data_IF_717543898912
#
_entry.id   IF_717543898912
#
_cell.length_a   1.000
_cell.length_b   1.000
_cell.length_c   1.000
_cell.angle_alpha   90.00
_cell.angle_beta   90.00
_cell.angle_gamma   90.00
#
_symmetry.space_group_name_H-M   'P 1'
#
loop_
_entity.id
_entity.type
_entity.pdbx_description
1 polymer ?
#
# COMPACT_ATOMS: atom_id res chain seq x y z
N UNK A 1 -7.80 -31.18 -61.83
CA UNK A 1 -7.29 -29.47 -60.85
C UNK A 1 -8.51 -29.09 -60.51
N UNK A 2 -8.59 -29.32 -58.86
CA UNK A 2 -9.48 -28.39 -57.51
C UNK A 2 -9.16 -29.08 -56.67
N UNK A 3 -8.27 -28.33 -55.52
CA UNK A 3 -8.28 -28.79 -54.34
C UNK A 3 -9.30 -28.54 -53.48
N UNK A 4 -9.62 -29.39 -52.54
CA UNK A 4 -10.39 -29.55 -51.53
C UNK A 4 -9.35 -28.67 -50.48
N UNK A 5 -10.17 -27.76 -50.07
CA UNK A 5 -9.41 -26.72 -48.71
C UNK A 5 -10.30 -27.40 -47.21
N UNK A 6 -9.35 -28.44 -46.95
CA UNK A 6 -9.89 -28.66 -45.30
C UNK A 6 -9.58 -27.51 -44.10
N UNK A 7 -11.07 -27.33 -44.09
CA UNK A 7 -11.04 -26.20 -42.81
C UNK A 7 -11.15 -27.20 -41.53
N UNK A 8 -9.81 -27.01 -41.20
CA UNK A 8 -9.21 -27.69 -39.52
C UNK A 8 -10.92 -26.97 -38.80
N UNK A 9 -11.56 -27.89 -38.19
CA UNK A 9 -12.45 -26.92 -37.00
C UNK A 9 -11.27 -27.61 -35.62
N UNK A 10 -10.83 -26.92 -35.35
CA UNK A 10 -9.78 -27.19 -34.34
C UNK A 10 -10.99 -27.11 -32.73
N UNK A 11 -10.93 -28.31 -32.23
CA UNK A 11 -11.69 -28.25 -30.95
C UNK A 11 -11.57 -27.21 -30.03
N UNK A 12 -12.57 -26.74 -29.87
CA UNK A 12 -13.10 -25.55 -29.13
C UNK A 12 -12.35 -25.66 -27.16
N UNK A 13 -12.15 -26.80 -27.05
CA UNK A 13 -11.30 -27.20 -25.68
C UNK A 13 -9.75 -27.20 -25.95
N UNK A 14 -9.38 -27.29 -26.70
CA UNK A 14 -8.04 -27.33 -27.06
C UNK A 14 -7.65 -25.79 -27.43
N UNK A 15 -8.02 -24.95 -27.87
CA UNK A 15 -7.81 -23.68 -28.01
C UNK A 15 -7.98 -23.28 -26.74
N UNK A 16 -9.16 -23.12 -25.67
CA UNK A 16 -9.39 -22.71 -24.45
C UNK A 16 -8.16 -23.11 -23.13
N UNK A 17 -7.94 -24.31 -23.76
CA UNK A 17 -6.25 -24.54 -23.05
C UNK A 17 -5.44 -24.34 -23.31
N UNK A 18 -4.98 -23.62 -24.48
CA UNK A 18 -3.66 -23.34 -25.45
C UNK A 18 -4.19 -21.39 -24.68
N UNK A 19 -4.92 -20.67 -24.53
CA UNK A 19 -5.40 -19.58 -24.10
C UNK A 19 -5.26 -19.27 -22.83
N UNK A 20 -5.91 -20.42 -21.67
CA UNK A 20 -5.49 -20.68 -20.52
C UNK A 20 -3.92 -20.70 -20.08
N UNK A 21 -3.06 -21.74 -20.24
CA UNK A 21 -1.87 -21.98 -20.81
C UNK A 21 -0.69 -20.51 -20.79
N UNK A 22 -1.35 -19.64 -21.71
CA UNK A 22 -0.98 -18.18 -22.00
C UNK A 22 -0.86 -17.53 -20.69
N UNK A 23 -2.17 -17.67 -20.66
CA UNK A 23 -2.34 -16.61 -19.44
C UNK A 23 -1.76 -16.62 -17.88
N UNK A 24 -1.55 -17.67 -17.89
CA UNK A 24 -0.88 -18.25 -16.49
C UNK A 24 0.71 -18.06 -16.97
N UNK A 25 1.54 -17.93 -18.02
CA UNK A 25 2.47 -17.52 -18.87
C UNK A 25 2.63 -16.25 -18.54
N UNK A 26 1.76 -15.44 -18.76
CA UNK A 26 2.11 -13.85 -18.35
C UNK A 26 1.67 -13.52 -16.84
N UNK A 27 1.06 -14.41 -16.59
CA UNK A 27 1.10 -14.21 -15.23
C UNK A 27 1.81 -14.35 -13.99
N UNK A 28 3.00 -15.36 -14.51
CA UNK A 28 4.22 -16.11 -13.62
C UNK A 28 5.16 -14.92 -14.37
N UNK A 29 5.49 -14.48 -15.32
CA UNK A 29 6.47 -12.92 -15.53
C UNK A 29 5.75 -11.99 -15.58
N UNK A 30 4.75 -11.54 -14.77
CA UNK A 30 4.16 -10.34 -13.98
C UNK A 30 4.74 -10.81 -12.77
N UNK A 31 4.41 -11.28 -12.53
CA UNK A 31 5.11 -12.14 -10.58
C UNK A 31 6.32 -11.39 -10.71
N UNK A 32 7.02 -12.03 -11.03
CA UNK A 32 8.65 -12.14 -11.21
C UNK A 32 9.16 -10.61 -11.54
N UNK A 33 8.75 -9.71 -12.36
CA UNK A 33 8.84 -8.24 -12.89
C UNK A 33 8.25 -7.41 -11.73
N UNK A 34 7.27 -7.90 -10.92
CA UNK A 34 6.59 -7.40 -9.53
C UNK A 34 8.15 -7.21 -8.89
N UNK A 35 8.51 -8.75 -8.70
CA UNK A 35 9.33 -8.66 -7.41
C UNK A 35 10.29 -8.26 -7.63
N UNK A 36 11.03 -8.25 -8.86
CA UNK A 36 12.45 -7.33 -9.54
C UNK A 36 12.10 -6.08 -8.86
N UNK A 37 11.12 -5.43 -9.95
CA UNK A 37 10.71 -4.17 -9.38
C UNK A 37 11.01 -3.73 -7.88
N UNK A 38 9.82 -4.50 -7.35
CA UNK A 38 9.82 -4.06 -5.51
C UNK A 38 11.26 -4.37 -5.07
N UNK A 39 12.12 -5.20 -5.34
CA UNK A 39 13.79 -5.77 -4.57
C UNK A 39 14.65 -4.37 -5.06
N UNK A 40 14.20 -4.08 -6.29
CA UNK A 40 15.51 -2.54 -6.71
C UNK A 40 14.33 -1.45 -6.33
N UNK A 41 13.21 -1.11 -6.13
CA UNK A 41 13.20 0.35 -6.11
C UNK A 41 12.11 0.33 -4.75
N UNK A 42 11.97 -0.13 -4.04
CA UNK A 42 10.57 -0.14 -2.46
C UNK A 42 12.12 -0.21 -1.81
N UNK A 43 12.83 1.01 -0.88
CA UNK A 43 13.40 1.45 0.32
C UNK A 43 12.62 0.42 1.39
N UNK A 44 13.31 -0.31 2.35
CA UNK A 44 12.58 -0.34 4.08
C UNK A 44 12.91 0.87 4.77
N UNK A 45 11.97 1.55 5.60
CA UNK A 45 11.86 2.95 6.14
C UNK A 45 11.04 3.90 5.24
N UNK A 46 10.95 3.44 4.20
CA UNK A 46 9.97 4.85 3.32
C UNK A 46 9.08 4.22 2.30
N UNK A 47 9.29 2.93 1.59
CA UNK A 47 8.20 2.65 1.07
C UNK A 47 7.58 1.58 1.79
N UNK A 48 7.62 0.88 2.90
CA UNK A 48 8.05 -0.33 3.26
C UNK A 48 8.37 -0.10 4.92
N UNK A 49 7.87 -0.57 6.44
CA UNK A 49 8.11 -0.15 7.64
C UNK A 49 7.65 -1.69 7.84
N UNK A 50 8.97 -2.65 8.86
CA UNK A 50 8.91 -3.78 9.18
C UNK A 50 8.12 -3.19 10.97
N UNK A 51 7.02 -3.84 11.51
CA UNK A 51 7.03 -3.43 12.92
C UNK A 51 7.13 -4.25 13.76
N UNK A 52 7.94 -4.77 14.44
CA UNK A 52 8.23 -5.63 15.70
C UNK A 52 7.11 -5.79 16.49
N UNK A 53 6.78 -6.96 16.51
CA UNK A 53 5.81 -7.05 17.86
C UNK A 53 6.53 -8.34 18.50
N UNK A 54 6.99 -8.00 19.74
CA UNK A 54 8.04 -8.84 20.57
C UNK A 54 7.43 -10.36 21.14
N UNK A 55 6.03 -10.91 20.44
CA UNK A 55 5.68 -12.25 20.46
C UNK A 55 5.62 -12.81 19.02
N UNK A 56 5.56 -12.13 17.88
CA UNK A 56 5.40 -13.18 16.42
C UNK A 56 6.55 -13.06 15.79
N UNK A 57 6.76 -14.21 15.34
CA UNK A 57 7.70 -14.22 14.01
C UNK A 57 7.21 -13.25 13.00
N UNK A 58 8.42 -12.66 12.25
CA UNK A 58 8.38 -11.58 11.16
C UNK A 58 7.32 -11.52 10.50
N UNK A 59 6.29 -10.50 10.74
CA UNK A 59 5.45 -10.19 9.90
C UNK A 59 5.96 -9.53 8.79
N UNK A 60 4.81 -10.17 7.48
CA UNK A 60 4.80 -9.11 6.14
C UNK A 60 5.28 -7.50 6.65
N UNK A 61 5.97 -7.15 6.09
CA UNK A 61 6.05 -5.98 6.10
C UNK A 61 4.90 -4.62 5.79
N UNK A 62 4.49 -3.39 6.28
CA UNK A 62 3.47 -2.83 5.88
C UNK A 62 3.69 -1.52 4.97
N UNK A 63 2.76 -1.43 3.85
CA UNK A 63 3.17 -1.12 3.07
C UNK A 63 2.90 0.24 2.96
N UNK A 64 3.36 1.56 2.67
CA UNK A 64 3.50 2.99 2.57
C UNK A 64 2.53 3.39 1.53
N UNK A 65 1.96 5.04 1.59
CA UNK A 65 1.54 5.09 0.52
C UNK A 65 2.27 5.27 -0.56
N UNK A 66 3.66 6.29 -0.71
CA UNK A 66 4.39 6.06 -1.54
C UNK A 66 5.03 4.58 -2.03
N UNK A 67 5.18 4.14 -1.33
CA UNK A 67 4.84 2.70 -1.84
C UNK A 67 4.46 1.82 -2.84
N UNK A 68 2.74 2.27 -2.58
CA UNK A 68 1.53 1.65 -3.42
C UNK A 68 1.88 2.68 -4.27
N UNK A 69 2.27 3.86 -4.24
CA UNK A 69 2.10 4.76 -5.84
C UNK A 69 3.18 3.90 -6.58
N UNK A 70 4.74 3.57 -6.01
CA UNK A 70 5.79 3.12 -6.85
C UNK A 70 5.23 2.01 -7.46
N UNK A 71 4.15 0.88 -7.07
CA UNK A 71 3.90 -0.24 -7.03
C UNK A 71 2.74 0.10 -8.30
N UNK A 72 1.96 0.93 -8.18
CA UNK A 72 0.99 1.28 -9.03
C UNK A 72 1.53 2.13 -10.56
N UNK A 73 2.50 2.71 -10.49
CA UNK A 73 3.34 3.23 -11.32
C UNK A 73 3.82 2.37 -13.05
N UNK A 74 4.24 1.59 -12.78
CA UNK A 74 4.51 0.56 -14.28
C UNK A 74 3.24 -0.32 -14.45
N UNK A 75 1.95 -0.17 -13.85
CA UNK A 75 0.42 -0.75 -14.37
C UNK A 75 -0.04 0.44 -15.05
N UNK A 76 0.37 1.73 -14.71
CA UNK A 76 -0.65 2.95 -15.02
C UNK A 76 -1.74 3.41 -14.09
N UNK A 77 -1.71 2.20 -12.98
CA UNK A 77 -3.44 2.36 -12.33
C UNK A 77 -3.07 3.84 -11.39
N UNK A 78 -4.50 4.54 -11.97
CA UNK A 78 -4.91 5.73 -11.29
C UNK A 78 -6.17 5.48 -10.04
N UNK A 79 -6.01 6.09 -8.91
CA UNK A 79 -6.70 6.14 -8.36
C UNK A 79 -8.66 6.80 -8.18
N UNK A 80 -9.41 5.93 -8.16
CA UNK A 80 -10.62 7.02 -8.43
C UNK A 80 -11.60 6.72 -6.66
N UNK A 81 -11.95 7.64 -6.28
CA UNK A 81 -12.27 7.71 -4.62
C UNK A 81 -13.52 8.10 -4.61
N UNK A 82 -14.29 7.26 -4.14
CA UNK A 82 -15.93 7.23 -3.46
C UNK A 82 -16.18 7.66 -2.18
N UNK A 83 -16.53 8.47 -1.42
CA UNK A 83 -17.24 8.05 0.19
C UNK A 83 -18.50 7.35 0.22
N UNK A 84 -18.41 5.97 0.57
CA UNK A 84 -19.55 5.27 0.95
C UNK A 84 -20.02 5.88 2.18
N UNK A 85 -19.35 6.28 3.13
CA UNK A 85 -20.35 6.71 4.54
C UNK A 85 -19.38 7.91 5.29
N UNK A 86 -20.00 8.28 5.99
CA UNK A 86 -19.43 9.41 7.09
C UNK A 86 -20.29 10.50 6.48
N UNK A 87 -19.74 11.50 7.78
CA UNK A 87 -20.52 13.12 7.70
C UNK A 87 -19.75 14.11 6.24
N UNK A 88 -20.85 14.68 5.60
CA UNK A 88 -20.39 15.47 4.86
C UNK A 88 -19.27 16.25 5.23
N UNK A 89 -19.65 17.13 6.30
CA UNK A 89 -19.21 18.06 7.25
C UNK A 89 -18.37 17.87 8.38
N UNK A 90 -17.51 18.75 8.77
CA UNK A 90 -17.43 18.56 10.66
C UNK A 90 -18.55 18.68 11.21
N UNK A 91 -18.67 17.72 12.57
CA UNK A 91 -19.60 18.11 13.91
C UNK A 91 -19.45 19.29 13.96
N UNK A 92 -20.32 19.75 14.28
CA UNK A 92 -20.08 21.17 15.13
C UNK A 92 -19.63 21.15 16.77
N UNK A 93 -19.74 20.01 16.87
CA UNK A 93 -19.61 19.34 18.63
C UNK A 93 -18.41 18.27 18.45
N UNK A 94 -18.09 17.67 19.73
CA UNK A 94 -16.90 16.55 19.95
C UNK A 94 -17.05 15.38 19.31
N UNK A 95 -18.89 14.97 18.70
CA UNK A 95 -18.78 13.74 18.37
C UNK A 95 -17.72 13.29 17.60
N UNK A 96 -17.94 11.89 18.31
CA UNK A 96 -17.08 10.86 16.96
C UNK A 96 -17.77 10.14 15.97
N UNK A 97 -16.92 10.33 14.73
CA UNK A 97 -17.46 9.59 13.42
C UNK A 97 -16.14 9.10 13.12
N UNK A 98 -16.70 8.27 11.48
CA UNK A 98 -16.12 7.06 10.79
C UNK A 98 -16.50 7.63 9.59
N UNK A 99 -15.15 8.02 8.46
CA UNK A 99 -15.10 7.81 6.77
C UNK A 99 -14.94 6.65 6.48
N UNK A 100 -15.50 5.88 5.38
CA UNK A 100 -15.10 5.12 5.23
C UNK A 100 -15.24 5.47 3.60
N UNK A 101 -14.19 4.81 2.86
CA UNK A 101 -14.32 5.16 1.04
C UNK A 101 -13.52 3.91 0.50
N UNK A 102 -13.93 4.01 -0.75
CA UNK A 102 -13.73 2.87 -1.73
C UNK A 102 -13.02 4.00 -2.64
N UNK A 103 -11.63 2.80 -2.65
CA UNK A 103 -10.46 3.07 -3.93
C UNK A 103 -10.64 2.50 -5.20
N UNK A 104 -10.93 2.71 -6.34
CA UNK A 104 -10.56 1.97 -7.35
C UNK A 104 -9.33 2.22 -8.28
N UNK A 105 -8.68 1.42 -8.76
CA UNK A 105 -7.85 1.39 -9.36
C UNK A 105 -7.84 1.16 -11.42
N UNK A 106 -7.89 2.01 -11.81
CA UNK A 106 -8.60 1.82 -13.34
C UNK A 106 -7.15 2.31 -14.18
N UNK A 107 -6.74 1.55 -15.01
CA UNK A 107 -5.72 1.31 -16.78
C UNK A 107 -6.40 2.38 -17.45
N UNK A 108 -6.15 3.36 -18.03
CA UNK A 108 -7.31 3.88 -18.97
C UNK A 108 -8.69 3.47 -18.68
N UNK A 109 -9.52 3.01 -19.54
CA UNK A 109 -10.87 2.53 -18.88
C UNK A 109 -11.08 1.76 -18.19
N UNK A 110 -10.20 0.67 -18.24
CA UNK A 110 -9.80 -0.75 -17.49
C UNK A 110 -10.16 -0.55 -16.27
N UNK A 111 -11.16 -1.03 -15.21
CA UNK A 111 -11.22 -1.53 -13.99
C UNK A 111 -9.55 -2.85 -13.63
N UNK A 112 -9.06 -2.24 -13.03
CA UNK A 112 -7.86 -3.50 -12.36
C UNK A 112 -8.00 -4.00 -10.67
N UNK A 113 -9.07 -2.99 -10.03
CA UNK A 113 -8.88 -3.45 -8.83
C UNK A 113 -9.37 -2.67 -7.92
N UNK A 114 -10.03 -3.04 -6.80
CA UNK A 114 -10.68 -2.02 -5.75
C UNK A 114 -9.75 -1.96 -4.11
N UNK A 115 -10.43 -1.47 -3.22
CA UNK A 115 -9.66 -1.62 -2.00
C UNK A 115 -10.71 -0.13 -0.91
N UNK A 116 -11.46 -0.49 -0.03
CA UNK A 116 -11.73 0.07 1.15
C UNK A 116 -11.20 0.24 2.17
N UNK A 117 -11.16 1.19 2.64
CA UNK A 117 -10.54 2.06 3.78
C UNK A 117 -11.37 3.07 4.59
N UNK A 118 -11.29 2.86 5.76
CA UNK A 118 -11.93 3.55 6.83
C UNK A 118 -11.24 4.26 8.07
N UNK A 119 -11.35 5.65 8.44
CA UNK A 119 -10.74 6.43 9.60
C UNK A 119 -11.70 7.07 10.53
N UNK A 120 -11.06 6.70 11.59
CA UNK A 120 -12.07 7.33 12.75
C UNK A 120 -11.24 8.63 12.67
N UNK A 121 -12.69 9.89 13.61
CA UNK A 121 -12.09 11.27 13.35
C UNK A 121 -11.23 11.36 15.00
N UNK A 122 -11.27 10.19 16.00
CA UNK A 122 -10.79 10.02 17.32
C UNK A 122 -9.57 9.10 17.53
N UNK A 123 -8.62 9.45 18.17
CA UNK A 123 -8.18 8.28 18.81
C UNK A 123 -8.56 7.49 20.34
N UNK A 124 -8.46 6.60 20.26
CA UNK A 124 -8.47 5.62 21.96
C UNK A 124 -7.33 5.36 22.40
N UNK A 125 -6.52 5.97 23.19
CA UNK A 125 -5.64 5.55 23.98
C UNK A 125 -5.58 4.43 24.74
N UNK A 126 -4.44 3.81 25.31
CA UNK A 126 -4.10 2.88 25.68
C UNK A 126 -5.18 2.56 27.41
N UNK A 127 -5.48 3.78 27.61
CA UNK A 127 -6.27 3.86 28.92
C UNK A 127 -7.75 3.68 28.58
N UNK A 128 -8.33 3.65 27.33
CA UNK A 128 -9.87 3.50 26.94
C UNK A 128 -10.29 4.88 26.71
N UNK A 129 -9.51 6.02 26.95
CA UNK A 129 -9.92 6.94 26.99
C UNK A 129 -10.06 7.88 25.66
N UNK A 130 -10.88 8.22 24.97
CA UNK A 130 -11.08 8.90 23.79
C UNK A 130 -10.68 10.33 23.22
N UNK A 131 -9.62 10.46 22.68
CA UNK A 131 -9.32 12.06 22.48
C UNK A 131 -9.63 12.72 20.58
N UNK A 132 -10.19 13.64 20.49
CA UNK A 132 -10.32 14.08 18.90
C UNK A 132 -8.35 13.84 18.24
N UNK A 133 -8.70 13.41 17.14
CA UNK A 133 -7.54 13.25 16.27
C UNK A 133 -6.60 14.68 15.93
N UNK A 134 -7.46 15.86 16.04
CA UNK A 134 -7.35 17.06 16.15
C UNK A 134 -7.91 18.17 16.78
N UNK A 135 -7.97 19.14 17.23
CA UNK A 135 -8.66 20.12 18.19
C UNK A 135 -9.82 20.73 17.22
N UNK A 136 -9.36 21.11 16.50
CA UNK A 136 -10.08 21.86 15.26
C UNK A 136 -11.04 20.90 14.51
N UNK A 137 -12.45 21.15 14.69
CA UNK A 137 -13.20 19.95 13.68
C UNK A 137 -12.71 20.33 12.11
N UNK A 138 -12.76 21.37 11.65
CA UNK A 138 -12.38 21.06 9.77
C UNK A 138 -10.43 20.51 9.63
N UNK A 139 -9.84 20.35 10.24
CA UNK A 139 -8.69 20.22 10.39
C UNK A 139 -8.55 18.55 10.72
N UNK A 140 -9.46 18.11 11.78
CA UNK A 140 -9.80 16.93 12.00
C UNK A 140 -10.86 15.91 10.49
N UNK A 141 -11.75 16.58 10.34
CA UNK A 141 -12.70 16.07 9.26
C UNK A 141 -11.50 15.82 7.81
N UNK A 142 -10.67 16.63 7.73
CA UNK A 142 -9.83 16.69 6.46
C UNK A 142 -8.87 15.25 6.84
N UNK A 143 -8.55 15.58 7.81
CA UNK A 143 -7.21 14.54 8.40
C UNK A 143 -8.21 12.94 8.32
N UNK A 144 -9.36 12.99 8.50
CA UNK A 144 -9.98 11.54 8.69
C UNK A 144 -10.24 11.01 7.33
N UNK A 145 -10.95 12.01 6.47
CA UNK A 145 -10.90 11.69 4.84
C UNK A 145 -9.70 11.42 4.29
N UNK A 146 -8.55 11.79 4.74
CA UNK A 146 -6.95 11.51 4.20
C UNK A 146 -6.44 10.36 4.39
N UNK A 147 -6.80 9.64 5.57
CA UNK A 147 -6.33 8.41 6.15
C UNK A 147 -7.43 7.54 5.88
N UNK A 148 -8.72 7.87 5.88
CA UNK A 148 -9.55 6.80 4.98
C UNK A 148 -9.17 6.78 3.78
N UNK A 149 -9.07 7.73 2.89
CA UNK A 149 -8.20 7.39 1.53
C UNK A 149 -6.88 6.71 1.08
N UNK A 150 -6.02 7.26 2.03
CA UNK A 150 -4.72 6.65 1.75
C UNK A 150 -5.00 4.89 2.26
N UNK A 151 -5.82 4.95 3.00
CA UNK A 151 -5.99 3.04 3.72
C UNK A 151 -6.50 2.79 2.50
N UNK A 152 -7.81 3.17 1.82
CA UNK A 152 -8.33 2.66 0.23
C UNK A 152 -7.52 2.39 -0.59
N UNK A 153 -6.44 3.28 -1.23
CA UNK A 153 -5.57 3.22 -1.89
C UNK A 153 -4.79 2.34 -1.37
N UNK A 154 -3.87 2.15 -0.08
CA UNK A 154 -3.28 0.73 -0.26
C UNK A 154 -3.70 -0.04 -0.33
N UNK A 155 -5.35 -0.70 0.28
CA UNK A 155 -5.85 -1.96 -0.10
C UNK A 155 -6.01 -2.15 -1.62
N UNK A 156 -6.51 -0.95 -2.16
CA UNK A 156 -6.71 -1.07 -3.45
C UNK A 156 -5.09 -2.07 -4.30
N UNK A 157 -4.82 -1.40 -4.03
CA UNK A 157 -2.90 -1.80 -4.73
C UNK A 157 -2.70 -3.23 -4.43
N UNK A 158 -2.82 -3.09 -3.22
CA UNK A 158 -2.37 -4.98 -2.48
C UNK A 158 -3.38 -5.95 -3.86
N UNK A 159 -4.70 -5.51 -3.85
CA UNK A 159 -6.09 -6.39 -4.47
C UNK A 159 -5.43 -6.08 -6.03
N UNK A 160 -4.92 -5.16 -6.51
CA UNK A 160 -5.03 -5.25 -7.95
C UNK A 160 -3.49 -5.37 -8.08
N UNK A 161 -2.98 -5.72 -8.01
CA UNK A 161 -1.29 -6.23 -8.29
C UNK A 161 -0.90 -7.60 -7.94
N UNK A 162 -1.47 -7.86 -6.60
CA UNK A 162 -1.12 -9.33 -5.68
C UNK A 162 -0.14 -8.99 -5.04
N UNK A 163 0.47 -7.31 -5.28
CA UNK A 163 1.16 -7.48 -3.71
C UNK A 163 1.22 -7.59 -1.98
N UNK A 164 -0.10 -8.16 -2.12
CA UNK A 164 -0.36 -8.88 -0.96
C UNK A 164 0.51 -9.87 -0.53
N UNK A 165 1.40 -10.62 -1.17
CA UNK A 165 2.33 -11.75 -0.16
C UNK A 165 3.71 -10.73 -0.10
N UNK A 166 3.82 -9.72 -0.67
CA UNK A 166 5.02 -9.12 0.19
C UNK A 166 4.70 -8.06 0.83
N UNK A 167 3.70 -7.08 1.35
CA UNK A 167 3.00 -6.49 2.22
C UNK A 167 1.75 -6.20 2.54
N UNK A 168 1.33 -6.54 3.83
CA UNK A 168 -0.03 -5.85 4.37
C UNK A 168 -0.27 -4.19 4.87
N UNK A 169 -1.42 -4.34 5.31
CA UNK A 169 -1.93 -3.22 5.80
C UNK A 169 -2.21 -2.90 7.06
N UNK A 170 -2.22 -4.12 7.91
CA UNK A 170 -2.98 -3.45 9.15
C UNK A 170 -2.57 -3.10 10.39
N UNK A 171 -1.23 -1.98 10.06
CA UNK A 171 -0.42 -1.26 11.79
C UNK A 171 -0.06 0.22 11.45
N UNK A 172 -0.95 0.50 10.48
CA UNK A 172 -0.62 2.51 9.92
C UNK A 172 -1.85 2.75 11.31
N UNK A 173 -2.04 2.20 12.42
CA UNK A 173 -3.39 2.79 13.25
C UNK A 173 -2.63 3.18 14.19
N UNK A 174 -1.20 2.44 14.69
CA UNK A 174 0.00 2.64 16.20
C UNK A 174 0.09 4.25 16.40
N UNK A 175 -0.27 5.06 15.49
CA UNK A 175 0.43 6.37 15.48
C UNK A 175 0.85 6.71 17.23
N UNK A 176 0.25 6.33 17.97
CA UNK A 176 0.90 6.65 19.77
C UNK A 176 2.07 6.47 20.19
N UNK A 177 2.93 5.55 19.36
CA UNK A 177 4.45 5.40 19.11
C UNK A 177 4.81 6.30 18.44
N UNK A 178 5.75 7.08 18.60
CA UNK A 178 7.03 8.04 18.41
C UNK A 178 7.57 6.97 17.18
N UNK A 179 7.76 7.22 16.03
CA UNK A 179 8.87 6.76 14.80
C UNK A 179 10.46 6.05 15.85
N UNK A 180 10.52 5.20 16.28
CA UNK A 180 11.87 5.25 16.65
C UNK A 180 12.32 4.70 15.34
N UNK A 181 13.18 5.54 14.30
CA UNK A 181 13.95 5.58 14.10
C UNK A 181 15.42 4.86 14.63
N UNK A 182 15.36 3.98 14.42
CA UNK A 182 17.05 3.65 14.69
C UNK A 182 17.38 4.58 13.96
N UNK A 183 18.66 5.16 14.78
CA UNK A 183 19.51 6.30 14.17
C UNK A 183 20.42 5.22 13.35
N UNK A 184 20.20 5.34 11.92
CA UNK A 184 20.85 4.86 10.86
C UNK A 184 22.06 5.54 11.33
N UNK A 185 23.65 4.60 12.01
CA UNK A 185 24.43 5.03 12.25
C UNK A 185 25.36 5.73 11.39
N UNK A 186 25.11 6.69 11.23
CA UNK A 186 26.38 7.75 10.56
C UNK A 186 27.62 8.08 11.00
N UNK A 187 28.20 7.01 11.15
CA UNK A 187 29.49 6.76 10.98
C UNK A 187 30.45 8.19 9.84
N UNK A 188 30.77 9.26 10.12
CA UNK A 188 31.32 9.88 9.24
C UNK A 188 32.55 9.57 9.29
N UNK A 189 33.46 8.99 8.39
CA UNK A 189 34.99 8.97 7.96
C UNK A 189 35.85 9.54 7.96
N UNK A 190 36.62 10.18 9.08
CA UNK A 190 37.66 11.08 8.52
C UNK A 190 38.89 10.80 7.61
N UNK A 191 39.09 11.08 6.52
CA UNK A 191 39.95 10.76 6.00
C UNK A 191 41.43 11.51 6.38
N UNK A 192 41.72 12.47 7.37
CA UNK A 192 42.68 13.21 7.81
C UNK A 192 43.52 12.53 8.91
N UNK A 193 42.34 11.74 10.01
CA UNK A 193 42.44 11.27 11.13
C UNK A 193 42.40 9.30 10.79
N UNK A 194 41.85 9.44 9.63
CA UNK A 194 41.73 7.33 9.66
C UNK A 194 40.66 6.87 10.71
N UNK A 195 39.93 7.55 11.68
CA UNK A 195 39.26 7.06 12.35
C UNK A 195 37.37 7.66 12.03
N UNK A 196 36.25 6.87 12.62
CA UNK A 196 35.01 6.90 12.40
C UNK A 196 34.80 8.32 13.62
N UNK A 197 33.91 9.40 13.02
CA UNK A 197 32.87 9.91 14.30
C UNK A 197 31.98 9.68 14.37
N UNK A 198 31.23 9.81 15.20
CA UNK A 198 29.87 10.39 15.62
C UNK A 198 29.47 11.56 16.13
N UNK A 199 28.52 12.01 15.58
CA UNK A 199 28.03 13.57 16.27
C UNK A 199 27.39 13.88 17.71
N UNK A 200 28.05 13.42 18.61
CA UNK A 200 27.64 13.24 19.93
C UNK A 200 29.39 12.80 20.84
N UNK A 201 30.19 13.70 21.65
CA UNK A 201 31.00 13.32 22.09
C UNK A 201 32.14 12.12 21.65
N UNK A 202 33.72 13.11 21.51
CA UNK A 202 34.85 11.98 21.39
C UNK A 202 34.99 10.97 22.21
N UNK A 203 35.45 9.62 21.89
CA UNK A 203 35.41 8.63 22.93
C UNK A 203 36.28 9.12 24.07
#
# INVERSE_FOLDING_TARGET
MTTEKGVAIRDNRLVALEELETRFAMAVRQRELLETYIKERLKPGKHFYHIDREEQAQTKPTLTKEGAELICLPHVLKPRYVILSGPENPSSDDTPYQITVNCELVAGEKFSGQGIGSANSHITKKDGTRIPRQRDPGLRHNATVKMACKSAYIAATLNATAASEFFTQDLDDDQSGGHKEEPAKKGHWCVKHQTAFFKKGKM
#
